data_IF_350967449319
#
_entry.id   IF_350967449319
#
_cell.length_a   1.000
_cell.length_b   1.000
_cell.length_c   1.000
_cell.angle_alpha   90.00
_cell.angle_beta   90.00
_cell.angle_gamma   90.00
#
_symmetry.space_group_name_H-M   'P 1'
#
loop_
_entity.id
_entity.type
_entity.pdbx_description
1 polymer ?
#
# COMPACT_ATOMS: atom_id res chain seq x y z
N UNK A 1 -37.17 -15.24 18.30
CA UNK A 1 -36.91 -13.78 17.44
C UNK A 1 -37.73 -14.07 16.56
N UNK A 2 -38.18 -13.09 15.89
CA UNK A 2 -39.02 -12.54 14.53
C UNK A 2 -37.86 -12.84 13.64
N UNK A 3 -38.14 -12.34 12.41
CA UNK A 3 -37.03 -11.92 11.09
C UNK A 3 -36.96 -11.26 11.75
N UNK A 4 -37.83 -9.77 11.31
CA UNK A 4 -37.27 -8.84 12.01
C UNK A 4 -36.62 -8.12 13.29
N UNK A 5 -36.72 -8.66 14.41
CA UNK A 5 -36.19 -8.70 15.43
C UNK A 5 -34.79 -9.05 15.29
N UNK A 6 -34.77 -9.97 14.66
CA UNK A 6 -33.11 -10.73 14.11
C UNK A 6 -32.43 -9.09 13.21
N UNK A 7 -33.29 -9.09 12.31
CA UNK A 7 -32.17 -8.17 11.56
C UNK A 7 -32.19 -6.67 11.82
N UNK A 8 -33.16 -6.25 12.96
CA UNK A 8 -32.99 -5.00 13.81
C UNK A 8 -31.51 -6.02 14.55
N UNK A 9 -31.26 -6.36 15.28
CA UNK A 9 -30.09 -6.55 16.12
C UNK A 9 -28.89 -6.54 15.15
N UNK A 10 -29.02 -7.64 14.37
CA UNK A 10 -27.90 -7.57 13.27
C UNK A 10 -27.54 -6.45 12.71
N UNK A 11 -28.40 -5.36 12.46
CA UNK A 11 -28.15 -4.01 11.78
C UNK A 11 -27.71 -3.12 13.03
N UNK A 12 -27.77 -3.12 14.63
CA UNK A 12 -27.48 -2.92 15.52
C UNK A 12 -25.40 -3.08 15.95
N UNK A 13 -25.57 -3.88 15.25
CA UNK A 13 -23.71 -4.93 15.30
C UNK A 13 -22.62 -3.88 14.36
N UNK A 14 -21.72 -4.04 14.75
CA UNK A 14 -20.56 -3.42 13.79
C UNK A 14 -19.97 -4.44 12.58
N UNK A 15 -20.00 -4.01 11.50
CA UNK A 15 -19.46 -4.85 10.56
C UNK A 15 -18.21 -5.54 10.57
N UNK A 16 -17.04 -5.68 11.55
CA UNK A 16 -16.39 -6.63 12.06
C UNK A 16 -17.51 -7.93 12.83
N UNK A 17 -18.06 -7.70 13.53
CA UNK A 17 -19.04 -8.57 14.27
C UNK A 17 -19.69 -9.46 13.26
N UNK A 18 -20.20 -8.68 12.22
CA UNK A 18 -20.86 -9.27 11.22
C UNK A 18 -20.50 -9.82 10.10
N UNK A 19 -18.87 -9.99 9.72
CA UNK A 19 -18.08 -10.77 9.39
C UNK A 19 -17.60 -11.63 10.26
N UNK A 20 -17.48 -12.01 11.19
CA UNK A 20 -17.39 -13.16 12.66
C UNK A 20 -18.30 -13.66 11.99
N UNK A 21 -19.42 -13.20 12.00
CA UNK A 21 -20.58 -14.48 11.94
C UNK A 21 -20.64 -15.23 10.77
N UNK A 22 -20.25 -14.40 9.62
CA UNK A 22 -20.32 -14.65 8.53
C UNK A 22 -19.41 -15.19 7.85
N UNK A 23 -18.28 -16.49 8.52
CA UNK A 23 -17.50 -17.30 8.35
C UNK A 23 -18.45 -18.25 8.57
N UNK A 24 -17.92 -18.99 7.52
CA UNK A 24 -18.61 -20.54 7.28
C UNK A 24 -19.59 -20.41 6.99
N UNK A 25 -20.45 -19.44 6.46
CA UNK A 25 -21.92 -19.15 6.45
C UNK A 25 -21.90 -18.32 5.33
N UNK A 26 -21.44 -17.38 4.85
CA UNK A 26 -21.49 -16.63 3.54
C UNK A 26 -19.94 -16.83 2.82
N UNK A 27 -19.87 -17.43 1.90
CA UNK A 27 -18.63 -16.80 0.65
C UNK A 27 -17.87 -15.56 0.87
N UNK A 28 -16.66 -15.64 0.93
CA UNK A 28 -15.93 -14.38 0.94
C UNK A 28 -16.35 -13.09 -0.26
N UNK A 29 -16.12 -14.07 -1.09
CA UNK A 29 -16.75 -13.00 -2.56
C UNK A 29 -18.24 -12.06 -2.32
N UNK A 30 -19.25 -12.23 -1.42
CA UNK A 30 -20.10 -11.92 -1.01
C UNK A 30 -20.38 -10.84 -0.02
N UNK A 31 -19.45 -10.68 0.91
CA UNK A 31 -19.58 -10.27 1.72
C UNK A 31 -19.29 -8.41 1.49
N UNK A 32 -20.15 -8.07 0.68
CA UNK A 32 -20.00 -6.64 0.22
C UNK A 32 -20.83 -5.64 0.73
N UNK A 33 -20.75 -4.32 2.00
CA UNK A 33 -21.40 -4.06 2.42
C UNK A 33 -22.31 -4.41 3.76
N UNK A 34 -22.40 -3.24 4.78
CA UNK A 34 -23.36 -4.09 5.65
C UNK A 34 -25.07 -4.37 5.34
N UNK A 35 -25.35 -3.69 4.69
CA UNK A 35 -27.12 -4.32 4.53
C UNK A 35 -26.73 -5.67 3.71
N UNK A 36 -25.89 -5.45 2.62
CA UNK A 36 -25.94 -6.53 1.90
C UNK A 36 -25.45 -7.61 3.16
N UNK A 37 -24.93 -7.92 4.25
CA UNK A 37 -24.04 -8.62 4.88
C UNK A 37 -25.22 -9.75 5.39
N UNK A 38 -26.41 -7.84 5.98
CA UNK A 38 -26.94 -8.83 6.87
C UNK A 38 -27.99 -9.64 6.04
N UNK A 39 -28.63 -9.11 4.56
CA UNK A 39 -29.21 -9.74 4.14
C UNK A 39 -29.09 -11.28 3.96
N UNK A 40 -27.46 -11.71 3.46
CA UNK A 40 -27.03 -12.64 3.10
C UNK A 40 -27.16 -13.19 4.38
N UNK A 41 -26.58 -12.89 5.75
CA UNK A 41 -26.91 -13.73 6.66
C UNK A 41 -28.16 -14.08 6.97
N UNK A 42 -29.40 -13.61 7.03
CA UNK A 42 -30.91 -14.00 7.17
C UNK A 42 -30.79 -14.95 5.89
N UNK A 43 -30.52 -15.22 4.82
CA UNK A 43 -30.61 -15.37 3.46
C UNK A 43 -30.17 -17.26 3.88
N UNK A 44 -29.05 -17.01 3.95
CA UNK A 44 -28.30 -18.19 4.23
C UNK A 44 -28.68 -19.15 5.60
N UNK A 45 -29.27 -18.30 6.51
CA UNK A 45 -29.92 -18.64 7.73
C UNK A 45 -30.97 -19.86 7.90
N UNK A 46 -31.60 -19.96 6.69
CA UNK A 46 -32.90 -20.54 6.49
C UNK A 46 -32.90 -21.67 7.24
N UNK A 47 -32.15 -22.35 7.22
CA UNK A 47 -31.71 -24.31 7.54
C UNK A 47 -31.16 -24.47 9.06
N UNK A 48 -30.59 -22.95 9.36
CA UNK A 48 -29.94 -22.99 10.95
C UNK A 48 -29.84 -21.65 11.40
N UNK A 49 -31.34 -21.25 11.48
CA UNK A 49 -31.54 -19.74 12.09
C UNK A 49 -30.93 -19.40 13.45
N UNK A 50 -31.21 -20.79 14.27
CA UNK A 50 -31.08 -20.60 15.62
C UNK A 50 -29.73 -21.27 16.36
N UNK A 51 -28.64 -21.26 14.88
CA UNK A 51 -27.46 -21.37 15.35
C UNK A 51 -26.73 -20.19 14.71
N UNK A 52 -27.32 -19.09 14.35
CA UNK A 52 -27.00 -17.79 13.87
C UNK A 52 -27.52 -16.96 14.84
N UNK A 53 -28.53 -17.46 15.78
CA UNK A 53 -29.31 -16.02 16.84
C UNK A 53 -28.62 -16.99 18.56
N UNK A 54 -27.79 -17.84 18.06
CA UNK A 54 -26.72 -18.15 19.15
C UNK A 54 -25.48 -17.58 19.24
N UNK A 55 -25.16 -17.69 17.98
CA UNK A 55 -23.76 -17.30 17.58
C UNK A 55 -23.57 -15.50 17.99
N UNK A 56 -24.85 -15.02 17.63
CA UNK A 56 -24.87 -13.35 17.16
C UNK A 56 -25.00 -13.22 19.33
N UNK A 57 -25.72 -13.87 19.87
CA UNK A 57 -25.83 -13.86 21.44
C UNK A 57 -24.25 -14.12 22.01
N UNK A 58 -23.92 -15.07 22.19
CA UNK A 58 -21.98 -15.47 22.35
C UNK A 58 -21.20 -14.32 22.41
N UNK A 59 -21.55 -13.64 20.66
CA UNK A 59 -20.22 -12.20 20.46
C UNK A 59 -20.53 -11.46 21.08
N UNK A 60 -22.19 -10.76 21.20
CA UNK A 60 -22.39 -9.95 22.11
C UNK A 60 -22.13 -9.98 23.05
N UNK A 61 -22.30 -11.26 24.18
CA UNK A 61 -21.95 -11.56 25.92
C UNK A 61 -20.11 -11.08 25.80
N UNK A 62 -19.58 -11.80 24.89
CA UNK A 62 -18.08 -11.69 24.97
C UNK A 62 -17.92 -9.99 25.05
N UNK A 63 -18.16 -9.14 24.45
CA UNK A 63 -18.29 -7.85 24.66
C UNK A 63 -18.83 -6.90 25.49
N UNK A 64 -19.42 -7.90 26.63
CA UNK A 64 -19.92 -7.01 27.90
C UNK A 64 -19.37 -7.77 28.85
N UNK A 65 -19.19 -8.99 28.58
CA UNK A 65 -18.04 -9.13 29.80
C UNK A 65 -16.72 -7.99 30.64
N UNK A 66 -16.57 -8.17 31.91
CA UNK A 66 -15.46 -6.81 32.28
C UNK A 66 -13.99 -7.37 31.91
N UNK A 67 -13.58 -6.71 31.43
CA UNK A 67 -12.43 -6.88 31.14
C UNK A 67 -11.28 -7.46 32.51
N UNK A 68 -11.13 -8.75 32.89
CA UNK A 68 -10.05 -8.90 33.60
C UNK A 68 -8.68 -8.91 33.21
N UNK A 69 -8.21 -7.99 33.54
CA UNK A 69 -6.54 -7.50 33.07
C UNK A 69 -5.70 -8.83 32.79
N UNK A 70 -5.69 -9.66 31.61
CA UNK A 70 -5.05 -10.82 31.49
C UNK A 70 -4.22 -10.11 30.37
N UNK A 71 -3.30 -9.92 29.93
CA UNK A 71 -2.31 -9.50 28.88
C UNK A 71 -2.09 -10.66 27.93
N UNK A 72 -2.39 -10.61 26.53
CA UNK A 72 -2.41 -11.64 25.86
C UNK A 72 -1.21 -12.47 25.68
N UNK A 73 -0.93 -13.77 26.17
CA UNK A 73 0.34 -14.49 26.06
C UNK A 73 0.30 -14.35 24.40
N UNK A 74 1.36 -13.85 24.06
CA UNK A 74 1.71 -13.50 22.65
C UNK A 74 2.49 -15.21 22.79
N UNK A 75 2.12 -15.96 22.36
CA UNK A 75 3.03 -17.22 22.04
C UNK A 75 4.14 -17.06 21.45
N UNK A 76 5.28 -17.29 22.30
CA UNK A 76 6.88 -17.02 22.17
C UNK A 76 7.11 -18.16 21.49
N UNK A 77 7.91 -18.39 19.99
CA UNK A 77 8.23 -19.76 19.76
C UNK A 77 8.96 -20.50 21.40
N UNK A 78 9.99 -21.24 21.17
CA UNK A 78 10.67 -21.93 22.71
C UNK A 78 11.92 -21.51 22.07
N UNK A 79 12.37 -21.07 22.95
CA UNK A 79 13.64 -20.53 23.18
C UNK A 79 14.62 -21.50 22.87
N UNK A 80 14.91 -21.01 21.56
CA UNK A 80 16.65 -21.72 21.17
C UNK A 80 17.75 -21.93 22.10
N UNK A 81 18.15 -22.72 22.70
CA UNK A 81 18.74 -22.75 24.05
C UNK A 81 20.39 -22.04 23.94
N UNK A 82 20.53 -21.00 24.19
CA UNK A 82 21.94 -20.33 24.06
C UNK A 82 23.03 -20.94 24.85
N UNK A 83 23.67 -21.54 23.73
CA UNK A 83 25.25 -22.16 24.31
C UNK A 83 25.96 -21.10 24.64
N UNK A 84 26.02 -21.24 25.66
CA UNK A 84 27.07 -20.10 26.56
C UNK A 84 28.45 -19.89 25.40
N UNK A 85 28.22 -19.00 24.72
CA UNK A 85 29.33 -18.75 23.92
C UNK A 85 30.71 -18.40 25.10
N UNK A 86 31.61 -19.60 24.42
CA UNK A 86 33.22 -18.99 24.86
C UNK A 86 33.59 -17.56 24.66
N UNK A 87 34.17 -17.12 25.57
CA UNK A 87 34.98 -15.44 25.35
C UNK A 87 35.32 -15.32 23.75
N UNK A 88 34.68 -14.63 22.89
CA UNK A 88 35.06 -14.47 21.68
C UNK A 88 36.32 -13.83 21.40
N UNK A 89 37.11 -14.57 21.12
CA UNK A 89 38.68 -13.74 20.74
C UNK A 89 37.93 -12.55 19.80
N UNK A 90 38.46 -11.75 20.51
CA UNK A 90 38.47 -9.92 19.76
C UNK A 90 38.70 -10.03 18.07
N UNK A 91 38.23 -10.48 17.25
CA UNK A 91 38.27 -10.03 15.78
C UNK A 91 39.50 -8.56 15.55
N UNK A 92 39.84 -8.59 14.73
CA UNK A 92 40.28 -7.46 14.84
C UNK A 92 39.72 -6.17 14.26
N UNK A 93 39.30 -5.04 14.90
CA UNK A 93 38.50 -3.82 14.37
C UNK A 93 38.92 -3.61 13.02
N UNK A 94 38.58 -3.87 11.75
CA UNK A 94 38.56 -3.24 10.50
C UNK A 94 38.83 -1.62 11.23
N UNK A 95 40.11 -1.39 10.85
CA UNK A 95 40.67 0.43 10.73
C UNK A 95 40.13 0.93 9.69
N UNK A 96 38.68 0.43 9.42
CA UNK A 96 38.26 1.56 8.31
C UNK A 96 37.73 2.92 9.44
N UNK A 97 37.91 4.18 9.00
CA UNK A 97 37.69 5.37 9.74
C UNK A 97 35.91 5.70 9.28
N UNK A 98 35.96 5.88 10.32
CA UNK A 98 34.16 6.01 9.92
C UNK A 98 34.13 7.55 9.38
N UNK A 99 32.82 7.67 8.67
CA UNK A 99 32.78 8.44 7.40
C UNK A 99 32.47 10.16 8.69
N UNK A 100 33.01 11.13 8.21
CA UNK A 100 32.66 12.39 8.43
C UNK A 100 31.23 12.97 8.52
N UNK A 101 30.77 13.66 9.52
CA UNK A 101 29.56 14.45 9.01
C UNK A 101 29.59 15.36 7.75
N UNK A 102 30.91 15.90 7.76
CA UNK A 102 30.96 16.93 5.94
C UNK A 102 31.00 16.32 4.87
N UNK A 103 31.26 14.76 5.09
CA UNK A 103 31.84 13.41 4.06
C UNK A 103 30.34 13.19 3.67
N UNK A 104 29.50 12.55 5.09
CA UNK A 104 27.96 12.18 5.01
C UNK A 104 27.20 12.76 4.26
N UNK A 105 27.26 14.44 4.23
CA UNK A 105 26.46 16.09 4.00
C UNK A 105 27.37 16.19 2.58
N UNK A 106 28.04 15.74 2.06
CA UNK A 106 28.45 16.07 0.36
C UNK A 106 27.94 15.12 -0.97
N UNK A 107 27.38 16.11 -1.49
CA UNK A 107 26.49 15.90 -2.56
C UNK A 107 24.62 15.78 -1.75
N UNK A 108 24.87 16.19 -0.83
CA UNK A 108 23.16 16.90 -0.61
C UNK A 108 22.62 17.70 -0.97
N UNK A 109 21.85 18.08 -1.54
CA UNK A 109 21.33 19.46 -2.34
C UNK A 109 20.37 19.25 -3.83
N UNK A 110 20.08 20.18 -4.01
CA UNK A 110 19.33 20.03 -5.20
C UNK A 110 20.23 20.24 -6.46
N UNK A 111 20.58 19.18 -7.53
CA UNK A 111 21.61 18.92 -8.40
C UNK A 111 21.56 19.76 -9.42
N UNK A 112 22.12 20.15 -9.94
CA UNK A 112 22.25 21.36 -11.03
C UNK A 112 21.76 20.97 -12.31
N UNK A 113 20.61 21.29 -12.59
CA UNK A 113 19.56 21.45 -14.15
C UNK A 113 20.42 20.06 -15.46
N UNK A 114 19.75 19.44 -15.61
CA UNK A 114 20.20 18.83 -16.35
C UNK A 114 19.50 17.92 -17.31
N UNK A 115 19.22 17.80 -19.03
CA UNK A 115 18.58 17.26 -19.59
C UNK A 115 17.78 15.99 -18.85
N UNK A 116 16.58 16.34 -19.16
CA UNK A 116 15.68 14.71 -18.57
C UNK A 116 16.03 13.76 -19.62
N UNK A 117 16.87 12.76 -19.20
CA UNK A 117 16.72 11.18 -20.05
C UNK A 117 16.26 10.16 -19.29
N UNK A 118 15.09 9.25 -20.13
CA UNK A 118 14.82 8.38 -18.97
C UNK A 118 15.02 7.22 -18.74
N UNK A 119 14.81 6.69 -17.87
CA UNK A 119 15.84 5.76 -17.48
C UNK A 119 15.79 4.10 -18.33
N UNK A 120 16.37 3.24 -18.51
CA UNK A 120 16.17 2.27 -19.41
C UNK A 120 14.99 1.42 -18.70
N UNK A 121 14.47 0.84 -17.44
CA UNK A 121 13.51 0.82 -16.85
C UNK A 121 11.75 0.94 -17.64
N UNK A 122 12.20 2.65 -17.49
CA UNK A 122 11.16 3.97 -17.44
C UNK A 122 10.55 3.24 -19.35
N UNK A 123 11.55 3.72 -20.15
CA UNK A 123 11.32 3.25 -21.40
C UNK A 123 10.97 1.68 -21.73
N UNK A 124 11.73 0.68 -21.21
CA UNK A 124 11.00 -0.83 -21.31
C UNK A 124 9.46 -0.58 -20.40
N UNK A 125 8.94 -0.05 -19.31
CA UNK A 125 7.75 0.17 -18.83
C UNK A 125 6.91 0.89 -20.44
N UNK A 126 6.87 1.72 -20.97
CA UNK A 126 6.26 2.42 -21.52
C UNK A 126 6.16 1.55 -23.16
N UNK A 127 6.83 1.01 -23.21
CA UNK A 127 6.91 0.21 -24.51
C UNK A 127 6.22 -1.33 -24.07
N UNK A 128 6.31 -1.58 -22.71
CA UNK A 128 5.44 -2.74 -22.63
C UNK A 128 3.58 -2.58 -22.35
N UNK A 129 3.58 -1.18 -21.36
CA UNK A 129 2.05 -0.45 -21.09
C UNK A 129 1.16 -0.67 -22.52
N UNK A 130 1.88 0.51 -24.24
CA UNK A 130 0.98 -0.17 -24.98
C UNK A 130 0.50 -1.60 -25.50
N UNK A 131 1.37 -2.69 -25.49
CA UNK A 131 0.94 -3.62 -25.59
C UNK A 131 0.07 -5.17 -24.51
N UNK A 132 0.39 -4.59 -22.97
CA UNK A 132 -0.15 -5.75 -21.89
C UNK A 132 -0.16 -4.96 -20.91
N UNK A 133 -0.61 -5.70 -19.43
CA UNK A 133 -0.30 -5.08 -18.43
C UNK A 133 0.60 -5.47 -17.98
N UNK A 134 1.45 -4.39 -17.10
CA UNK A 134 2.29 -3.59 -16.37
C UNK A 134 2.17 -3.82 -15.26
N UNK A 135 3.22 -4.62 -14.34
CA UNK A 135 3.35 -4.10 -12.88
C UNK A 135 4.96 -3.51 -12.95
N UNK A 136 5.04 -2.31 -12.14
CA UNK A 136 6.46 -1.41 -12.00
C UNK A 136 6.58 -1.57 -10.41
N UNK A 137 8.21 -2.35 -10.56
CA UNK A 137 8.38 -2.24 -8.56
C UNK A 137 9.56 -1.76 -8.73
N UNK A 138 9.61 -0.47 -8.40
CA UNK A 138 10.64 0.33 -8.08
C UNK A 138 10.58 0.98 -7.03
N UNK A 139 12.56 1.73 -6.47
CA UNK A 139 11.96 2.51 -5.27
C UNK A 139 11.11 3.54 -5.22
N UNK A 140 10.38 4.59 -4.21
CA UNK A 140 10.04 6.21 -4.60
C UNK A 140 11.53 6.57 -4.55
N UNK A 141 11.04 7.60 -5.23
CA UNK A 141 11.70 8.64 -5.95
C UNK A 141 12.46 8.65 -7.33
N UNK A 142 12.32 7.44 -7.94
CA UNK A 142 13.07 6.77 -9.34
C UNK A 142 12.31 7.19 -10.48
N UNK A 143 10.94 8.23 -10.11
CA UNK A 143 10.18 8.64 -11.46
C UNK A 143 9.29 8.05 -12.18
N UNK A 144 8.53 7.09 -11.17
CA UNK A 144 6.94 6.02 -11.23
C UNK A 144 5.99 7.57 -12.20
N UNK A 145 6.12 8.64 -11.93
CA UNK A 145 5.02 9.49 -12.31
C UNK A 145 5.30 9.95 -13.89
N UNK A 146 6.49 9.60 -13.91
CA UNK A 146 7.22 10.19 -15.35
C UNK A 146 6.06 9.11 -16.29
N UNK A 147 7.01 7.72 -16.32
CA UNK A 147 5.87 6.71 -17.16
C UNK A 147 4.62 6.87 -16.70
N UNK A 148 3.74 7.09 -15.38
CA UNK A 148 2.16 6.95 -15.53
C UNK A 148 2.08 8.63 -16.26
N UNK A 149 2.45 9.72 -16.67
CA UNK A 149 2.28 11.08 -17.17
C UNK A 149 2.51 10.25 -19.01
N UNK A 150 3.59 9.63 -19.11
CA UNK A 150 3.91 9.30 -20.92
C UNK A 150 3.21 8.33 -21.05
N UNK A 151 2.19 7.67 -20.29
CA UNK A 151 1.62 6.09 -20.57
C UNK A 151 0.51 6.54 -20.84
N UNK A 152 -0.26 7.95 -20.45
CA UNK A 152 -1.51 8.61 -20.37
C UNK A 152 -1.58 9.18 -21.20
N UNK A 153 -0.29 10.30 -22.22
CA UNK A 153 -0.43 10.98 -23.18
C UNK A 153 -0.50 10.21 -24.18
N UNK A 154 0.02 8.89 -24.54
CA UNK A 154 -0.18 7.66 -25.42
C UNK A 154 -1.59 7.43 -25.66
N UNK A 155 -1.70 7.43 -24.47
CA UNK A 155 -3.33 6.68 -24.70
C UNK A 155 -4.32 7.89 -24.99
N UNK A 156 -4.29 8.98 -24.68
CA UNK A 156 -5.03 10.18 -25.10
C UNK A 156 -4.97 10.34 -26.47
N UNK A 157 -3.80 10.38 -27.05
CA UNK A 157 -3.38 10.80 -28.38
C UNK A 157 -4.23 9.57 -29.47
N UNK A 158 -4.14 7.94 -28.66
CA UNK A 158 -4.87 7.22 -29.32
C UNK A 158 -6.30 7.43 -29.06
N UNK A 159 -6.99 9.17 -28.51
CA UNK A 159 -8.55 8.86 -28.42
C UNK A 159 -9.02 7.94 -27.21
N UNK A 160 -7.84 7.28 -26.41
CA UNK A 160 -8.59 6.47 -25.50
C UNK A 160 -8.96 7.52 -23.88
N UNK A 161 -9.74 7.32 -22.84
CA UNK A 161 -10.09 7.85 -21.57
C UNK A 161 -9.00 6.66 -21.07
N UNK A 162 -8.43 7.34 -20.01
CA UNK A 162 -7.03 7.24 -18.82
C UNK A 162 -8.04 7.61 -17.52
N UNK A 163 -7.82 6.29 -16.92
CA UNK A 163 -8.31 6.32 -15.35
C UNK A 163 -6.87 6.03 -14.69
N UNK A 164 -6.63 7.14 -13.49
CA UNK A 164 -5.46 7.52 -12.68
C UNK A 164 -5.90 7.78 -11.59
N UNK A 165 -5.54 5.93 -10.57
CA UNK A 165 -6.44 6.06 -9.12
C UNK A 165 -4.70 6.26 -8.12
N UNK A 166 -4.99 7.01 -6.88
CA UNK A 166 -4.42 6.49 -5.85
C UNK A 166 -5.08 6.21 -4.64
N UNK A 167 -4.46 5.44 -3.41
CA UNK A 167 -5.13 5.33 -2.53
C UNK A 167 -6.06 6.36 -1.54
N UNK A 168 -5.53 7.61 -1.38
CA UNK A 168 -6.10 9.05 -0.92
C UNK A 168 -6.75 9.94 -1.44
N UNK A 169 -7.44 10.29 -1.04
CA UNK A 169 -7.90 11.64 -1.43
C UNK A 169 -7.06 12.86 -1.48
N UNK A 170 -6.22 13.18 -0.14
CA UNK A 170 -5.21 14.03 -0.18
C UNK A 170 -4.06 13.63 -1.95
N UNK A 171 -4.07 12.52 -2.03
CA UNK A 171 -2.85 12.50 -3.24
C UNK A 171 -3.75 12.44 -4.81
N UNK A 172 -4.94 12.28 -4.52
CA UNK A 172 -5.98 12.41 -5.85
C UNK A 172 -5.60 13.75 -5.94
N UNK A 173 -5.78 14.99 -5.04
CA UNK A 173 -5.89 16.50 -5.45
C UNK A 173 -4.77 16.89 -5.91
N UNK A 174 -3.57 16.46 -5.17
CA UNK A 174 -2.22 16.75 -5.72
C UNK A 174 -1.73 15.84 -7.24
N UNK A 175 -2.54 14.78 -7.41
CA UNK A 175 -2.32 14.54 -8.87
C UNK A 175 -2.91 15.44 -9.89
N UNK A 176 -4.20 16.23 -9.57
CA UNK A 176 -5.35 16.59 -10.02
C UNK A 176 -4.27 17.76 -10.32
N UNK A 177 -3.74 18.53 -9.43
CA UNK A 177 -3.09 20.04 -10.04
C UNK A 177 -1.97 19.73 -10.98
N UNK A 178 -1.51 18.38 -10.40
CA UNK A 178 -0.36 18.18 -11.17
C UNK A 178 -0.23 17.91 -12.40
N UNK A 179 -1.41 16.81 -12.66
CA UNK A 179 -1.86 16.80 -14.11
C UNK A 179 -2.46 17.60 -14.98
N UNK A 180 -3.36 18.57 -14.28
CA UNK A 180 -3.92 20.08 -15.01
C UNK A 180 -2.94 20.73 -15.32
N UNK A 181 -1.66 20.72 -14.54
CA UNK A 181 -0.53 21.94 -15.35
C UNK A 181 0.29 20.97 -16.39
N UNK A 182 -0.10 19.56 -16.37
CA UNK A 182 0.79 19.18 -17.78
C UNK A 182 0.24 19.04 -18.58
N UNK A 183 -1.35 18.67 -18.77
CA UNK A 183 -2.67 18.35 -19.87
C UNK A 183 -3.26 19.44 -20.41
N UNK A 184 -3.27 20.19 -19.26
CA UNK A 184 -3.98 21.38 -19.15
C UNK A 184 -5.59 20.96 -18.78
N UNK A 185 -6.22 21.51 -17.84
CA UNK A 185 -7.06 21.39 -17.09
C UNK A 185 -8.49 21.10 -17.83
N UNK A 186 -8.60 21.64 -18.76
CA UNK A 186 -9.83 21.05 -19.85
C UNK A 186 -9.53 19.46 -20.32
N UNK A 187 -8.63 18.59 -20.14
CA UNK A 187 -8.02 17.46 -20.43
C UNK A 187 -8.46 16.74 -19.07
N UNK A 188 -8.59 17.17 -18.18
CA UNK A 188 -8.10 16.47 -16.87
C UNK A 188 -9.27 16.93 -15.77
N UNK A 189 -9.84 15.52 -15.26
CA UNK A 189 -10.96 15.53 -14.48
C UNK A 189 -10.55 15.00 -12.70
N UNK A 190 -11.45 15.15 -11.91
CA UNK A 190 -11.34 14.57 -10.71
C UNK A 190 -12.80 14.22 -10.08
N UNK A 191 -12.70 13.04 -9.42
CA UNK A 191 -13.66 12.70 -9.19
C UNK A 191 -13.42 11.55 -7.34
N UNK A 192 -13.97 12.27 -6.42
CA UNK A 192 -13.43 11.76 -4.68
C UNK A 192 -14.53 12.05 -4.51
N UNK A 193 -14.75 10.98 -3.02
CA UNK A 193 -16.16 11.55 -2.44
C UNK A 193 -16.98 12.74 -1.84
N UNK A 194 -16.13 13.59 -2.22
CA UNK A 194 -16.78 15.37 -1.58
C UNK A 194 -16.16 16.06 -3.06
N UNK A 195 -15.71 15.79 -3.88
CA UNK A 195 -15.25 16.87 -5.33
C UNK A 195 -15.54 15.85 -6.41
N UNK A 196 -16.26 16.57 -6.93
CA UNK A 196 -16.26 16.12 -9.30
C UNK A 196 -16.39 17.27 -9.53
N UNK A 197 -15.17 17.32 -10.55
CA UNK A 197 -15.00 18.26 -11.37
C UNK A 197 -14.30 17.72 -12.83
N UNK A 198 -15.21 18.20 -13.86
CA UNK A 198 -14.85 18.02 -15.48
C UNK A 198 -14.78 15.98 -15.47
N UNK A 199 -15.92 15.35 -15.51
CA UNK A 199 -16.20 13.93 -14.92
C UNK A 199 -16.37 13.46 -16.45
N UNK A 200 -16.01 14.40 -17.79
CA UNK A 200 -16.08 13.72 -19.14
C UNK A 200 -14.74 13.90 -19.61
N UNK A 201 -13.89 14.12 -18.61
CA UNK A 201 -12.20 14.60 -19.40
C UNK A 201 -11.49 13.32 -20.00
N UNK A 202 -10.71 13.22 -20.82
CA UNK A 202 -10.29 12.01 -20.99
C UNK A 202 -9.23 11.34 -20.16
N UNK A 203 -8.50 12.45 -19.24
CA UNK A 203 -7.95 11.49 -17.95
C UNK A 203 -8.76 11.95 -16.86
N UNK A 204 -9.63 11.21 -16.08
CA UNK A 204 -10.00 10.97 -14.58
C UNK A 204 -9.25 10.77 -13.78
N UNK A 205 -9.43 11.32 -12.56
CA UNK A 205 -8.00 10.73 -11.56
C UNK A 205 -9.33 10.89 -10.07
N UNK A 206 -9.37 9.35 -9.55
CA UNK A 206 -9.94 9.12 -8.71
C UNK A 206 -9.28 8.31 -7.29
N UNK A 207 -10.38 8.10 -6.35
CA UNK A 207 -9.56 7.21 -5.59
C UNK A 207 -9.83 5.92 -6.25
N UNK A 208 -8.93 4.33 -5.45
CA UNK A 208 -9.24 3.29 -5.84
C UNK A 208 -10.55 2.70 -5.49
N UNK A 209 -11.49 2.82 -4.41
CA UNK A 209 -12.45 3.16 -3.61
C UNK A 209 -13.79 3.28 -4.90
N UNK A 210 -13.44 4.76 -5.55
CA UNK A 210 -14.30 5.55 -6.38
C UNK A 210 -14.17 4.45 -7.67
N UNK A 211 -13.38 4.09 -8.36
CA UNK A 211 -13.03 3.55 -9.30
C UNK A 211 -13.57 2.17 -9.05
N UNK A 212 -13.59 1.31 -8.25
CA UNK A 212 -13.83 0.01 -7.72
C UNK A 212 -15.27 0.17 -7.84
N UNK A 213 -16.37 1.09 -7.30
CA UNK A 213 -17.65 1.11 -7.43
C UNK A 213 -18.08 1.53 -8.86
N UNK A 214 -17.59 2.51 -9.77
CA UNK A 214 -17.97 2.59 -10.82
C UNK A 214 -17.93 1.41 -11.79
N UNK A 215 -16.95 0.36 -11.43
CA UNK A 215 -16.68 -0.69 -12.26
C UNK A 215 -17.93 -1.27 -11.76
N UNK A 216 -17.97 -1.88 -10.95
CA UNK A 216 -19.49 -2.18 -9.99
C UNK A 216 -20.42 -1.89 -10.94
N UNK A 217 -21.05 -0.79 -10.94
CA UNK A 217 -21.87 -0.32 -11.00
C UNK A 217 -22.45 -0.40 -12.71
N UNK A 218 -21.14 -0.23 -13.05
CA UNK A 218 -21.43 -0.14 -14.75
C UNK A 218 -21.83 -1.67 -14.87
N UNK A 219 -20.85 -3.13 -14.36
CA UNK A 219 -21.34 -4.10 -14.36
C UNK A 219 -22.93 -4.32 -14.17
N UNK A 220 -23.86 -3.96 -13.24
CA UNK A 220 -24.87 -4.39 -12.81
C UNK A 220 -26.01 -3.06 -14.09
N UNK A 221 -25.22 -2.06 -14.89
CA UNK A 221 -26.26 -1.39 -15.96
C UNK A 221 -26.38 -0.03 -15.64
N UNK A 222 -26.00 0.02 -14.21
CA UNK A 222 -26.98 1.48 -13.57
C UNK A 222 -25.98 2.20 -14.02
N UNK A 223 -24.78 2.99 -14.51
CA UNK A 223 -24.11 3.78 -14.84
C UNK A 223 -23.28 4.31 -15.80
N UNK A 224 -23.47 4.93 -16.92
CA UNK A 224 -23.61 5.01 -18.59
C UNK A 224 -22.02 5.89 -18.31
N UNK A 225 -20.76 5.13 -17.68
CA UNK A 225 -19.50 5.55 -17.91
C UNK A 225 -18.88 5.08 -19.02
N UNK A 226 -18.05 5.52 -19.91
CA UNK A 226 -17.91 5.48 -21.02
C UNK A 226 -16.70 4.12 -21.12
N UNK A 227 -16.91 3.57 -20.54
CA UNK A 227 -15.61 2.22 -20.37
C UNK A 227 -15.73 1.49 -21.68
N UNK A 228 -16.19 1.88 -22.94
CA UNK A 228 -15.87 2.15 -24.13
C UNK A 228 -14.69 2.42 -24.61
N UNK A 229 -14.86 3.10 -24.21
CA UNK A 229 -13.59 4.14 -24.78
C UNK A 229 -12.29 4.04 -23.67
N UNK A 230 -12.29 3.38 -22.60
CA UNK A 230 -10.99 3.18 -21.43
C UNK A 230 -10.32 2.34 -22.46
N UNK A 231 -9.30 2.96 -22.28
CA UNK A 231 -8.12 2.54 -22.81
C UNK A 231 -6.63 2.29 -21.57
N UNK A 232 -6.72 2.68 -20.42
CA UNK A 232 -5.22 2.68 -19.63
C UNK A 232 -6.00 3.21 -18.35
N UNK A 233 -6.40 1.85 -17.32
CA UNK A 233 -6.20 2.45 -15.73
C UNK A 233 -4.79 2.36 -15.51
N UNK A 234 -4.36 3.11 -14.33
CA UNK A 234 -2.99 3.33 -13.50
C UNK A 234 -3.67 3.58 -12.11
N UNK A 235 -3.36 2.03 -11.69
CA UNK A 235 -3.00 1.76 -10.29
C UNK A 235 -2.07 2.67 -9.12
N UNK A 236 -1.78 3.64 -8.79
CA UNK A 236 -0.66 4.01 -7.82
C UNK A 236 -0.58 3.54 -6.65
N UNK A 237 0.64 3.18 -6.65
CA UNK A 237 0.99 2.78 -4.65
C UNK A 237 0.42 1.33 -4.48
N UNK A 238 0.10 0.36 -5.75
CA UNK A 238 -0.54 -0.73 -6.22
C UNK A 238 0.23 -2.06 -4.83
N UNK A 239 0.95 -1.22 -3.90
CA UNK A 239 1.61 -2.23 -2.50
C UNK A 239 -0.11 -2.09 -1.51
N UNK A 240 -0.81 -1.30 -1.82
CA UNK A 240 -1.94 -2.05 -0.88
C UNK A 240 -2.43 -3.03 -1.25
N UNK A 241 -2.46 -3.56 -2.05
CA UNK A 241 -3.06 -5.03 -2.18
C UNK A 241 -2.65 -5.84 -1.58
N UNK A 242 -1.91 -5.73 -0.51
CA UNK A 242 -1.43 -6.40 0.41
C UNK A 242 -1.95 -5.96 1.78
N UNK A 243 -2.54 -4.98 1.86
CA UNK A 243 -3.57 -4.47 3.33
C UNK A 243 -4.19 -4.94 3.38
N UNK A 244 -4.34 -5.82 4.84
CA UNK A 244 -5.59 -6.55 5.61
C UNK A 244 -6.72 -6.17 4.89
N UNK A 245 -7.10 -4.58 5.36
CA UNK A 245 -8.17 -4.19 5.47
C UNK A 245 -8.99 -3.05 4.07
N UNK A 246 -7.68 -3.12 3.36
CA UNK A 246 -8.25 -1.93 2.25
C UNK A 246 -7.40 -3.26 0.60
N UNK A 247 -6.85 -4.22 0.60
CA UNK A 247 -6.67 -4.74 -0.46
C UNK A 247 -7.47 -5.02 -1.82
N UNK A 248 -8.77 -5.81 -0.52
CA UNK A 248 -9.63 -6.38 -1.76
C UNK A 248 -10.33 -5.16 -2.78
N UNK A 249 -10.34 -4.01 -2.38
CA UNK A 249 -10.55 -2.94 -3.11
C UNK A 249 -9.50 -2.79 -4.32
N UNK A 250 -8.50 -3.34 -4.20
CA UNK A 250 -7.69 -3.19 -5.02
C UNK A 250 -7.53 -4.45 -6.20
N UNK A 251 -7.92 -5.79 -5.24
CA UNK A 251 -8.32 -7.22 -6.61
C UNK A 251 -9.60 -6.89 -6.73
N UNK A 252 -10.72 -6.04 -6.22
CA UNK A 252 -11.82 -5.94 -6.79
C UNK A 252 -11.82 -5.23 -8.22
N UNK A 253 -11.32 -4.04 -8.27
CA UNK A 253 -11.17 -3.18 -9.23
C UNK A 253 -10.37 -4.15 -10.34
N UNK A 254 -9.39 -4.67 -10.08
CA UNK A 254 -8.41 -5.08 -11.46
C UNK A 254 -9.37 -6.56 -11.71
N UNK A 255 -10.00 -7.32 -11.00
CA UNK A 255 -11.13 -8.03 -11.68
C UNK A 255 -12.26 -7.73 -11.99
N UNK A 256 -12.65 -6.49 -12.19
CA UNK A 256 -13.90 -5.95 -12.26
C UNK A 256 -13.59 -4.73 -14.15
N UNK A 257 -11.99 -4.60 -14.01
CA UNK A 257 -11.75 -3.64 -15.18
C UNK A 257 -11.68 -4.19 -16.53
N UNK A 258 -12.50 -3.56 -17.48
CA UNK A 258 -12.56 -4.47 -18.41
C UNK A 258 -10.84 -4.93 -19.00
N UNK A 259 -11.35 -5.88 -20.05
CA UNK A 259 -10.46 -6.40 -20.78
C UNK A 259 -9.68 -5.66 -21.93
N UNK A 260 -10.35 -4.67 -22.49
CA UNK A 260 -9.66 -3.98 -23.58
C UNK A 260 -8.96 -2.80 -23.21
N UNK A 261 -9.05 -2.49 -21.92
CA UNK A 261 -7.98 -1.24 -20.89
C UNK A 261 -6.86 -2.07 -20.34
N UNK A 262 -5.92 -1.44 -20.66
CA UNK A 262 -4.53 -2.14 -20.12
C UNK A 262 -4.42 -1.58 -18.94
N UNK A 263 -3.70 -1.99 -17.70
CA UNK A 263 -3.27 -2.39 -16.75
C UNK A 263 -1.90 -1.43 -16.29
N UNK A 264 -1.77 -0.75 -15.42
CA UNK A 264 -0.45 0.22 -15.39
C UNK A 264 -0.44 0.19 -13.96
N UNK A 265 0.24 -0.87 -13.08
CA UNK A 265 0.62 -1.16 -11.34
C UNK A 265 1.71 -0.51 -11.06
N UNK A 266 1.61 0.83 -10.14
CA UNK A 266 2.63 1.25 -9.85
C UNK A 266 3.11 1.10 -7.89
N UNK A 267 4.02 0.75 -7.99
CA UNK A 267 4.49 0.22 -6.82
C UNK A 267 5.98 0.96 -6.36
N UNK A 268 5.96 1.33 -4.70
CA UNK A 268 7.84 1.45 -4.51
C UNK A 268 8.10 0.24 -4.21
N UNK A 269 7.41 -0.71 -3.31
CA UNK A 269 8.23 -2.27 -2.89
C UNK A 269 6.83 -3.19 -2.58
N UNK A 270 6.66 -4.33 -3.48
CA UNK A 270 6.30 -5.22 -3.15
C UNK A 270 6.80 -6.27 -2.96
N UNK A 271 6.54 -6.83 -2.35
CA UNK A 271 7.54 -8.60 -1.27
C UNK A 271 7.48 -9.02 -2.70
N UNK A 272 6.44 -9.46 -3.51
CA UNK A 272 6.23 -10.52 -4.57
C UNK A 272 5.86 -10.35 -5.67
N UNK A 273 5.90 -9.20 -6.36
CA UNK A 273 5.57 -8.38 -7.10
C UNK A 273 5.57 -9.21 -8.69
N UNK A 274 6.60 -10.53 -8.78
CA UNK A 274 6.12 -11.68 -9.94
C UNK A 274 4.73 -12.43 -9.82
N UNK A 275 4.48 -12.82 -8.01
CA UNK A 275 3.33 -13.38 -7.72
C UNK A 275 1.88 -12.45 -8.32
N UNK A 276 2.06 -11.22 -8.48
CA UNK A 276 0.87 -10.87 -8.65
C UNK A 276 0.87 -9.99 -9.95
N UNK A 277 1.77 -10.28 -10.76
CA UNK A 277 1.97 -10.23 -12.31
C UNK A 277 1.54 -11.44 -12.90
N UNK A 278 1.76 -13.14 -12.11
CA UNK A 278 1.25 -14.18 -12.54
C UNK A 278 0.08 -13.94 -12.34
N UNK A 279 -0.89 -13.79 -11.02
CA UNK A 279 -2.20 -13.31 -11.15
C UNK A 279 -3.15 -12.70 -11.73
N UNK A 280 -2.70 -11.63 -12.07
CA UNK A 280 -3.10 -11.04 -13.51
C UNK A 280 -3.26 -10.95 -14.68
N UNK A 281 -2.07 -12.08 -15.25
CA UNK A 281 -2.04 -12.77 -16.65
C UNK A 281 -3.17 -14.06 -16.45
N UNK A 282 -3.45 -14.63 -15.37
CA UNK A 282 -4.08 -15.47 -14.82
C UNK A 282 -5.44 -15.48 -15.13
N UNK A 283 -6.03 -14.16 -13.84
CA UNK A 283 -7.65 -13.44 -14.60
C UNK A 283 -8.13 -12.73 -15.33
N UNK A 284 -7.04 -12.15 -16.44
CA UNK A 284 -7.60 -11.22 -17.29
C UNK A 284 -7.20 -11.94 -18.64
N UNK A 285 -6.51 -12.82 -19.17
CA UNK A 285 -6.26 -13.88 -19.98
C UNK A 285 -5.45 -12.94 -20.99
N UNK A 286 -4.54 -11.64 -20.56
CA UNK A 286 -3.91 -10.89 -21.46
C UNK A 286 -1.97 -10.90 -20.62
N UNK A 287 -1.19 -10.91 -21.24
CA UNK A 287 0.27 -11.14 -20.47
C UNK A 287 0.09 -9.91 -19.66
N UNK A 288 0.93 -9.99 -18.36
CA UNK A 288 1.24 -9.19 -17.86
C UNK A 288 3.26 -8.60 -17.67
N UNK A 289 3.66 -8.22 -18.15
CA UNK A 289 4.71 -7.58 -18.10
C UNK A 289 5.39 -7.07 -16.40
N UNK A 290 6.36 -7.65 -15.72
CA UNK A 290 6.66 -7.05 -14.37
C UNK A 290 8.40 -6.35 -14.87
N UNK A 291 8.44 -4.82 -14.77
CA UNK A 291 9.33 -4.41 -14.63
C UNK A 291 10.04 -3.70 -13.42
N UNK A 292 11.31 -4.59 -12.89
CA UNK A 292 11.90 -4.07 -11.75
C UNK A 292 13.48 -3.45 -11.67
N UNK A 293 13.26 -2.40 -10.92
CA UNK A 293 14.72 -1.62 -10.75
C UNK A 293 14.71 -1.30 -9.61
N UNK A 294 15.71 -1.35 -8.82
CA UNK A 294 16.50 -1.62 -7.47
C UNK A 294 17.42 -0.66 -7.01
N UNK A 295 18.13 -0.26 -7.83
CA UNK A 295 18.48 0.95 -7.64
C UNK A 295 17.91 2.18 -7.00
N UNK A 296 17.88 3.36 -6.61
CA UNK A 296 17.57 4.84 -5.96
C UNK A 296 18.51 5.61 -6.42
N UNK A 297 17.56 6.79 -7.87
CA UNK A 297 17.91 7.81 -8.36
C UNK A 297 18.47 8.56 -7.70
N UNK A 298 18.00 8.91 -6.37
CA UNK A 298 18.65 9.81 -4.99
C UNK A 298 18.47 9.04 -4.33
N UNK A 299 20.04 8.52 -3.22
CA UNK A 299 20.84 7.77 -2.56
C UNK A 299 19.93 8.71 -1.25
N UNK A 300 19.45 7.51 -0.40
CA UNK A 300 19.13 7.94 1.02
C UNK A 300 20.01 7.80 1.52
N UNK A 301 20.05 8.25 3.02
CA UNK A 301 21.32 8.21 3.99
C UNK A 301 20.50 8.64 5.65
N UNK A 302 20.76 7.62 6.27
CA UNK A 302 20.62 7.53 7.75
C UNK A 302 21.22 8.24 8.52
N UNK A 303 20.12 9.64 9.09
CA UNK A 303 21.22 9.81 10.21
C UNK A 303 20.79 9.95 11.72
N UNK A 304 21.53 10.28 12.81
CA UNK A 304 20.95 10.45 13.82
C UNK A 304 20.82 11.62 14.40
N UNK A 305 19.72 12.25 14.95
CA UNK A 305 19.06 13.28 15.49
C UNK A 305 19.20 13.22 16.75
N UNK A 306 19.96 13.60 17.34
CA UNK A 306 19.94 13.35 19.22
C UNK A 306 19.01 15.52 19.02
N UNK A 307 18.33 14.51 20.69
CA UNK A 307 17.20 15.65 21.07
C UNK A 307 18.09 17.15 21.26
N UNK A 308 19.24 17.65 21.84
CA UNK A 308 19.80 18.44 21.84
C UNK A 308 20.13 19.42 20.13
N UNK A 309 19.88 18.23 19.13
CA UNK A 309 19.97 19.52 17.68
C UNK A 309 21.24 18.29 17.14
N UNK A 310 22.21 17.90 17.32
CA UNK A 310 23.06 17.73 16.89
C UNK A 310 22.76 16.54 15.83
N UNK A 311 23.29 16.51 14.82
CA UNK A 311 23.04 15.10 14.14
C UNK A 311 24.54 14.87 13.28
N UNK A 312 24.47 13.31 13.30
CA UNK A 312 25.71 12.83 13.18
C UNK A 312 24.82 11.50 12.09
N UNK A 313 26.03 11.23 11.25
CA UNK A 313 25.88 9.77 10.27
C UNK A 313 25.34 8.69 11.16
N UNK A 314 24.21 7.89 10.76
CA UNK A 314 24.23 6.69 11.55
C UNK A 314 25.12 5.28 11.55
N UNK A 315 25.66 5.80 10.34
CA UNK A 315 25.94 4.08 9.64
C UNK A 315 27.41 4.94 9.45
N UNK A 316 28.83 3.58 9.81
CA UNK A 316 30.03 4.21 9.47
C UNK A 316 30.95 4.37 8.06
N UNK A 317 29.92 3.95 6.90
CA UNK A 317 29.83 4.43 5.78
C UNK A 317 28.36 4.21 4.97
N UNK A 318 28.57 5.22 3.48
CA UNK A 318 27.28 5.76 3.04
C UNK A 318 27.14 4.47 2.36
N UNK A 319 26.11 4.36 2.22
CA UNK A 319 25.38 3.40 1.37
C UNK A 319 25.19 1.85 1.85
N UNK A 320 25.20 1.89 2.78
CA UNK A 320 24.87 0.46 3.67
C UNK A 320 23.75 0.09 2.89
N UNK A 321 23.23 -1.13 2.77
CA UNK A 321 22.26 -1.58 2.81
C UNK A 321 21.34 -1.70 4.26
N UNK A 322 19.91 -1.66 4.92
CA UNK A 322 19.26 -1.74 5.99
C UNK A 322 19.71 -3.45 6.37
N UNK A 323 19.86 -3.04 7.75
CA UNK A 323 20.23 -4.68 8.28
C UNK A 323 21.64 -4.89 8.75
N UNK A 324 22.72 -4.20 8.57
CA UNK A 324 23.91 -4.28 9.42
C UNK A 324 24.30 -3.72 10.84
N UNK A 325 23.79 -4.23 11.73
CA UNK A 325 23.68 -3.71 13.21
C UNK A 325 25.20 -3.37 14.00
N UNK A 326 26.23 -4.22 13.07
CA UNK A 326 27.09 -4.23 13.81
C UNK A 326 28.09 -2.81 12.84
N UNK A 327 27.75 -1.86 12.14
CA UNK A 327 28.14 -0.85 11.54
C UNK A 327 27.50 0.24 12.00
N UNK A 328 27.13 0.63 13.19
CA UNK A 328 26.85 1.89 14.01
C UNK A 328 28.20 2.84 13.84
N UNK A 329 27.78 4.45 13.62
CA UNK A 329 28.80 5.53 13.75
C UNK A 329 28.71 5.52 15.04
N UNK A 330 30.36 5.33 15.18
CA UNK A 330 30.55 5.37 17.13
C UNK A 330 29.80 6.62 17.32
N UNK A 331 29.75 8.00 16.90
CA UNK A 331 28.96 9.43 17.77
C UNK A 331 28.04 8.81 17.71
N UNK A 332 27.24 8.19 17.30
CA UNK A 332 25.98 8.06 16.84
C UNK A 332 25.31 7.12 17.84
N UNK A 333 26.20 5.88 18.28
CA UNK A 333 25.86 5.28 19.46
C UNK A 333 26.42 6.11 21.02
N UNK A 334 27.20 6.79 20.85
CA UNK A 334 27.75 6.74 22.23
C UNK A 334 26.61 8.18 22.48
N UNK A 335 26.07 9.34 21.39
CA UNK A 335 25.00 10.01 22.06
C UNK A 335 23.73 9.49 22.42
N UNK A 336 23.43 8.22 21.80
CA UNK A 336 22.32 7.48 21.88
C UNK A 336 22.17 7.19 23.30
N UNK A 337 23.54 6.60 23.99
CA UNK A 337 23.97 6.12 24.82
C UNK A 337 23.78 7.28 26.26
N UNK A 338 24.63 7.93 25.82
CA UNK A 338 24.12 9.36 26.78
C UNK A 338 22.31 9.47 26.76
N UNK A 339 21.78 9.84 25.81
CA UNK A 339 20.22 9.85 25.92
C UNK A 339 19.56 8.99 26.92
N UNK A 340 19.82 7.67 26.59
CA UNK A 340 19.30 7.04 27.41
C UNK A 340 20.08 6.60 28.74
N UNK A 341 21.16 7.30 29.55
CA UNK A 341 21.53 7.36 30.45
C UNK A 341 20.68 8.57 30.83
N UNK A 342 20.35 9.70 30.67
CA UNK A 342 19.93 10.82 30.83
C UNK A 342 18.41 10.77 30.93
N UNK A 343 17.48 10.06 30.36
CA UNK A 343 16.00 9.23 30.14
C UNK A 343 15.75 8.05 31.51
N UNK A 344 16.49 7.23 31.46
CA UNK A 344 15.69 6.31 32.17
C UNK A 344 16.25 6.66 33.89
N UNK A 345 14.98 6.63 34.73
CA UNK A 345 14.72 6.67 35.98
C UNK A 345 16.15 5.63 36.46
N UNK A 346 17.00 6.34 37.86
CA UNK A 346 17.78 5.17 38.38
C UNK A 346 17.21 4.42 39.10
N UNK A 347 17.22 3.02 38.02
CA UNK A 347 16.92 1.92 38.89
C UNK A 347 16.22 0.82 38.31
N UNK A 348 17.22 1.15 36.79
CA UNK A 348 16.71 -0.63 35.88
C UNK A 348 18.00 -0.45 35.50
N UNK A 349 18.56 -1.77 36.15
CA UNK A 349 19.86 -2.42 35.70
C UNK A 349 19.80 -2.68 33.87
N UNK A 350 20.52 -2.73 33.64
CA UNK A 350 21.09 -3.31 32.21
C UNK A 350 20.76 -4.83 32.24
N UNK A 351 19.66 -5.10 31.57
CA UNK A 351 19.95 -6.79 31.22
C UNK A 351 20.36 -6.63 29.71
#
# INVERSE_FOLDING_TARGET
>A
MTTEELEQLLAQQPVALLHRLARGRVHRQFRAGKRRLIELLLQHSGHNRAGLESDLQTLIGERHAPSESGSPHIHRPPAIAHKKASPHRAEPESTETAVSLSAWLEGIGVPAPQPFIPDPWQTEALSAVSETDVVISVPTGSGKTYVAVEAARRAMEDNRTVIYTSPLKALSNTKYTEFSKTFGPDKVGILTGDRQENGQAPLLIMTTEILRNLLYDAASGEIDIRLDTLGLVILDESQYIADPERGVVWEETIIFCPSQAKLLLLSASIGNPQDIADWLTSIRSTACRLVRHSKRTVPLRAGYLHPNGKLTPLFRTVGIPYGHPNQLHPEAKRLFLEYEDETLPSGRQRR
#
